data_IF_152328282582
#
_entry.id   IF_152328282582
#
_cell.length_a   1.000
_cell.length_b   1.000
_cell.length_c   1.000
_cell.angle_alpha   90.00
_cell.angle_beta   90.00
_cell.angle_gamma   90.00
#
_symmetry.space_group_name_H-M   'P 1'
#
loop_
_entity.id
_entity.type
_entity.pdbx_description
1 polymer ?
#
# COMPACT_ATOMS: atom_id res chain seq x y z
N UNK A 1 -7.13 -16.34 -18.07
CA UNK A 1 -6.04 -15.81 -17.49
C UNK A 1 -6.72 -14.06 -17.60
N UNK A 2 -6.56 -13.43 -16.44
CA UNK A 2 -7.37 -12.14 -15.63
C UNK A 2 -6.35 -11.07 -16.08
N UNK A 3 -6.48 -9.98 -17.09
CA UNK A 3 -5.84 -8.70 -17.08
C UNK A 3 -5.50 -8.14 -16.06
N UNK A 4 -6.96 -7.86 -15.44
CA UNK A 4 -6.94 -6.87 -14.71
C UNK A 4 -6.78 -7.70 -12.76
N UNK A 5 -6.09 -8.54 -12.89
CA UNK A 5 -5.88 -9.28 -12.07
C UNK A 5 -4.55 -8.25 -11.05
N UNK A 6 -5.12 -8.11 -9.56
CA UNK A 6 -3.58 -7.29 -9.29
C UNK A 6 -2.77 -7.75 -8.89
N UNK A 7 -1.63 -7.25 -8.91
CA UNK A 7 -0.01 -7.63 -8.44
C UNK A 7 0.64 -7.06 -7.12
N UNK A 8 -0.13 -8.14 -6.03
CA UNK A 8 -0.38 -7.73 -4.58
C UNK A 8 1.41 -7.46 -4.17
N UNK A 9 2.53 -7.95 -5.09
CA UNK A 9 3.55 -7.65 -4.48
C UNK A 9 4.32 -6.82 -4.62
N UNK A 10 3.57 -6.15 -6.09
CA UNK A 10 3.97 -4.57 -6.71
C UNK A 10 3.88 -3.83 -5.55
N UNK A 11 1.85 -4.18 -5.47
CA UNK A 11 1.75 -3.12 -4.04
C UNK A 11 1.76 -2.86 -3.10
N UNK A 12 2.49 -4.20 -2.38
CA UNK A 12 3.68 -4.26 -1.04
C UNK A 12 4.56 -3.21 -1.08
N UNK A 13 5.38 -3.50 -2.46
CA UNK A 13 6.11 -2.51 -2.00
C UNK A 13 6.37 -1.18 -2.65
N UNK A 14 5.25 -1.30 -3.33
CA UNK A 14 4.76 0.86 -3.40
C UNK A 14 4.55 1.13 -1.68
N UNK A 15 3.75 -0.07 -0.97
CA UNK A 15 3.06 0.30 0.13
C UNK A 15 4.81 0.64 0.93
N UNK A 16 5.60 0.34 0.79
CA UNK A 16 6.81 -0.11 1.38
C UNK A 16 7.67 0.82 0.80
N UNK A 17 7.71 1.89 0.05
CA UNK A 17 7.92 2.95 -0.60
C UNK A 17 7.56 4.02 0.13
N UNK A 18 6.22 3.89 0.39
CA UNK A 18 5.27 4.61 0.91
C UNK A 18 6.18 5.03 2.11
N UNK A 19 6.12 4.02 3.21
CA UNK A 19 6.51 4.38 4.24
C UNK A 19 8.02 4.70 4.58
N UNK A 20 9.07 4.48 3.91
CA UNK A 20 10.16 5.27 3.66
C UNK A 20 11.47 3.87 4.32
N UNK A 21 12.62 4.67 4.40
CA UNK A 21 13.70 3.89 4.91
C UNK A 21 13.75 3.67 6.34
N UNK A 22 13.57 5.23 6.62
CA UNK A 22 13.90 5.45 7.83
C UNK A 22 12.15 5.06 8.76
N UNK A 23 11.14 4.79 8.59
CA UNK A 23 9.95 4.96 9.42
C UNK A 23 10.16 3.75 9.54
N UNK A 24 10.03 3.01 11.05
CA UNK A 24 9.24 1.54 11.01
C UNK A 24 8.36 0.76 10.74
N UNK A 25 8.09 0.29 10.81
CA UNK A 25 6.75 -0.35 10.12
C UNK A 25 5.56 -0.58 11.45
N UNK A 26 6.18 -0.12 12.25
CA UNK A 26 5.24 -0.23 13.64
C UNK A 26 4.46 1.06 13.70
N UNK A 27 5.77 2.22 13.10
CA UNK A 27 5.02 3.57 13.00
C UNK A 27 4.15 3.78 12.25
N UNK A 28 4.76 3.27 11.35
CA UNK A 28 3.60 3.48 10.02
C UNK A 28 2.18 3.24 9.84
N UNK A 29 2.35 1.63 10.82
CA UNK A 29 0.85 0.83 10.47
C UNK A 29 0.07 1.76 11.81
N UNK A 30 0.40 2.66 12.81
CA UNK A 30 0.18 2.98 13.92
C UNK A 30 -0.69 4.32 13.24
N UNK A 31 0.03 4.94 12.06
CA UNK A 31 -0.27 6.15 11.49
C UNK A 31 -1.74 6.17 11.13
N UNK A 32 -1.38 4.56 10.23
CA UNK A 32 -2.85 4.11 8.77
C UNK A 32 -3.60 3.36 9.75
N UNK A 33 -3.35 3.24 10.84
CA UNK A 33 -4.44 2.55 11.82
C UNK A 33 -4.81 0.91 11.20
N UNK A 34 -3.72 0.30 11.26
CA UNK A 34 -3.89 -0.85 11.17
C UNK A 34 -2.67 -1.52 12.52
N UNK A 35 -2.48 -2.94 12.73
CA UNK A 35 -1.21 -3.48 13.17
C UNK A 35 0.03 -4.00 12.33
N UNK A 36 1.29 -4.05 13.00
CA UNK A 36 2.51 -4.00 12.45
C UNK A 36 2.56 -5.14 11.74
N UNK A 37 1.44 -6.24 12.07
CA UNK A 37 1.99 -7.69 11.58
C UNK A 37 0.81 -7.61 10.35
N UNK A 38 -0.19 -7.01 10.04
CA UNK A 38 -0.95 -6.59 8.94
C UNK A 38 -0.52 -5.65 7.81
N UNK A 39 0.60 -5.19 8.25
CA UNK A 39 0.96 -4.24 7.54
C UNK A 39 2.74 -4.79 6.77
N UNK A 40 3.02 -6.03 7.70
CA UNK A 40 4.17 -6.91 7.41
C UNK A 40 3.88 -7.33 6.24
N UNK A 41 2.56 -8.68 6.26
CA UNK A 41 1.74 -8.99 5.06
C UNK A 41 1.81 -8.35 3.52
N UNK A 42 1.09 -6.88 4.30
CA UNK A 42 0.73 -5.75 3.07
C UNK A 42 1.84 -5.85 2.01
N UNK A 43 3.06 -5.55 3.16
CA UNK A 43 4.30 -5.40 2.54
C UNK A 43 5.23 -6.59 1.49
N UNK A 44 4.65 -7.53 2.14
CA UNK A 44 5.39 -8.87 1.46
C UNK A 44 4.67 -9.63 0.23
N UNK A 45 3.16 -9.04 0.10
CA UNK A 45 2.44 -8.99 -1.11
C UNK A 45 1.59 -10.75 -0.68
N UNK A 46 1.30 -10.69 0.74
CA UNK A 46 1.01 -12.02 0.76
C UNK A 46 -0.37 -11.79 1.31
N UNK A 47 -1.19 -10.91 1.26
CA UNK A 47 -2.41 -10.20 1.46
C UNK A 47 -3.06 -9.07 0.67
N UNK A 48 -4.35 -9.15 0.58
CA UNK A 48 -4.62 -8.34 -0.40
C UNK A 48 -5.19 -7.18 0.62
N UNK A 49 -4.89 -5.57 0.10
CA UNK A 49 -5.15 -4.52 0.90
C UNK A 49 -6.92 -4.44 0.64
N UNK A 50 -7.18 -4.33 2.12
CA UNK A 50 -8.66 -3.69 1.86
C UNK A 50 -8.84 -2.09 1.52
N UNK A 51 -9.94 -2.07 1.24
CA UNK A 51 -10.32 -0.44 0.06
C UNK A 51 -10.22 0.37 0.86
N UNK A 52 -10.50 0.28 2.57
CA UNK A 52 -10.13 1.07 3.19
C UNK A 52 -8.82 1.62 3.93
N UNK A 53 -7.76 0.78 3.90
CA UNK A 53 -6.42 0.67 3.86
C UNK A 53 -6.03 1.72 2.88
N UNK A 54 -6.72 1.11 1.62
CA UNK A 54 -5.93 2.11 0.59
C UNK A 54 -6.56 3.12 0.52
N UNK A 55 -7.53 4.08 1.03
CA UNK A 55 -7.81 4.79 0.88
C UNK A 55 -7.36 5.95 1.57
N UNK A 56 -7.11 4.96 3.14
CA UNK A 56 -6.22 5.87 4.08
C UNK A 56 -4.45 6.21 3.75
N UNK A 57 -3.87 5.02 3.23
CA UNK A 57 -2.81 5.08 2.21
C UNK A 57 -2.25 6.26 1.24
N UNK A 58 -3.96 6.64 0.28
CA UNK A 58 -3.73 7.61 -0.33
C UNK A 58 -4.01 8.88 -0.13
N UNK A 59 -4.40 9.15 1.13
CA UNK A 59 -4.56 10.49 1.70
C UNK A 59 -3.71 11.01 2.47
N UNK A 60 -2.40 9.92 3.11
CA UNK A 60 -1.68 10.18 3.70
C UNK A 60 -0.59 10.38 2.72
N UNK A 61 -0.50 10.01 1.73
CA UNK A 61 0.89 9.54 1.19
C UNK A 61 0.72 11.12 -0.25
N UNK A 62 -0.47 11.45 -0.77
CA UNK A 62 -1.21 12.37 -1.75
C UNK A 62 -0.51 11.52 -3.31
N UNK A 63 -0.84 10.33 -2.67
CA UNK A 63 -0.65 9.49 -4.30
C UNK A 63 -1.95 8.91 -4.69
N UNK A 64 -2.47 8.25 -5.11
CA UNK A 64 -3.79 7.97 -5.97
C UNK A 64 -3.67 6.13 -5.54
N UNK A 65 -4.65 5.98 -5.17
CA UNK A 65 -5.04 4.47 -5.22
C UNK A 65 -4.87 3.97 -6.58
N UNK A 66 -5.40 4.22 -7.33
CA UNK A 66 -4.99 3.70 -8.75
C UNK A 66 -3.50 3.64 -8.79
N UNK A 67 -2.31 4.20 -8.19
CA UNK A 67 -1.61 4.46 -8.43
C UNK A 67 -0.54 3.52 -7.30
N UNK A 68 -1.13 3.00 -6.18
CA UNK A 68 -1.15 1.72 -5.26
C UNK A 68 -1.15 0.63 -5.81
N UNK A 69 -2.43 0.75 -6.90
CA UNK A 69 -2.30 -0.72 -7.36
C UNK A 69 -1.96 -0.94 -8.49
N UNK A 70 -1.97 -0.04 -9.03
CA UNK A 70 -1.04 -0.27 -11.14
C UNK A 70 -0.03 0.47 -11.05
N UNK A 71 0.45 0.93 -10.40
CA UNK A 71 1.74 1.56 -10.66
C UNK A 71 1.90 3.43 -11.38
N UNK A 72 0.67 3.32 -11.96
CA UNK A 72 0.03 4.43 -12.55
C UNK A 72 -0.37 5.47 -11.97
N UNK A 73 0.20 6.74 -12.31
CA UNK A 73 -0.02 8.08 -12.01
C UNK A 73 -0.65 8.84 -12.22
N UNK A 74 -1.26 9.09 -13.21
CA UNK A 74 -2.46 9.29 -13.79
C UNK A 74 -3.04 10.78 -13.56
N UNK A 75 -2.38 11.88 -13.65
CA UNK A 75 -2.56 12.89 -13.30
C UNK A 75 -3.25 14.28 -15.04
N UNK A 76 -4.71 14.29 -14.55
CA UNK A 76 -5.16 14.63 -15.65
C UNK A 76 -5.35 16.14 -15.44
#
# INVERSE_FOLDING_TARGET
MSKNQINWKAVGRRIRELRGVNVKQSEFASKIGISQGQLSRYEKGISEVGAEVLLRLARKSAKSIEWLLTGNDKID
#
